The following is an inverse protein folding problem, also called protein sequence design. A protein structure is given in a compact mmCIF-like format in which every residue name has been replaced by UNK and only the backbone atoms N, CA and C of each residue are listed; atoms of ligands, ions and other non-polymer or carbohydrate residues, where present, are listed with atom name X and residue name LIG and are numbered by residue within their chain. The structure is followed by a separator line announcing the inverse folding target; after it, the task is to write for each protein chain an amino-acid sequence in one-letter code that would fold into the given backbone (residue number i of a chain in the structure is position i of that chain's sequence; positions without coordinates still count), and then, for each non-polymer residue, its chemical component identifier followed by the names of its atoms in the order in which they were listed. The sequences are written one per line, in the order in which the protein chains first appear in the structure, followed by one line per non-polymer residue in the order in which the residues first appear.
data_IF_365674619126
#
_entry.id   IF_365674619126
#
_cell.length_a   1.000
_cell.length_b   1.000
_cell.length_c   1.000
_cell.angle_alpha   90.00
_cell.angle_beta   90.00
_cell.angle_gamma   90.00
#
_symmetry.space_group_name_H-M   'P 1'
#
loop_
_entity.id
_entity.type
_entity.pdbx_description
1 polymer ?
#
# COMPACT_ATOMS: atom_id res chain seq x y z
N UNK A 1 -72.57 -30.96 -39.15
CA UNK A 1 -71.92 -31.54 -38.56
C UNK A 1 -71.12 -30.77 -37.62
N UNK A 2 -71.32 -30.52 -36.01
CA UNK A 2 -70.98 -29.80 -35.34
C UNK A 2 -70.01 -30.08 -34.05
N UNK A 3 -68.87 -29.37 -34.48
CA UNK A 3 -68.00 -29.56 -33.40
C UNK A 3 -67.54 -28.76 -32.48
N UNK A 4 -67.93 -29.15 -31.24
CA UNK A 4 -67.79 -28.98 -29.84
C UNK A 4 -65.96 -28.70 -29.52
N UNK A 5 -65.68 -26.99 -29.78
CA UNK A 5 -64.38 -26.99 -29.21
C UNK A 5 -64.33 -27.05 -27.31
N UNK A 6 -63.22 -28.10 -26.84
CA UNK A 6 -63.45 -28.17 -25.17
C UNK A 6 -62.99 -27.48 -24.70
N UNK A 7 -63.28 -26.36 -23.72
CA UNK A 7 -62.21 -25.03 -22.92
C UNK A 7 -61.59 -25.81 -21.80
N UNK A 8 -60.87 -25.97 -21.76
CA UNK A 8 -59.89 -27.30 -20.43
C UNK A 8 -58.00 -26.80 -20.86
N UNK A 9 -57.60 -25.94 -21.19
CA UNK A 9 -56.29 -25.70 -20.73
C UNK A 9 -55.67 -23.85 -21.18
N UNK A 10 -56.43 -23.73 -19.82
CA UNK A 10 -55.66 -21.87 -19.56
C UNK A 10 -55.22 -21.68 -18.05
N UNK A 11 -55.35 -22.41 -17.61
CA UNK A 11 -55.03 -22.31 -15.98
C UNK A 11 -53.70 -22.69 -15.08
N UNK A 12 -53.44 -23.57 -15.61
CA UNK A 12 -52.05 -24.16 -15.09
C UNK A 12 -50.51 -23.40 -15.39
N UNK A 13 -50.70 -22.09 -16.74
CA UNK A 13 -49.35 -21.46 -16.59
C UNK A 13 -49.10 -20.45 -15.70
N UNK A 14 -50.43 -19.98 -15.27
CA UNK A 14 -49.78 -18.20 -14.64
C UNK A 14 -49.32 -18.63 -13.43
N UNK A 15 -49.59 -19.88 -12.43
CA UNK A 15 -48.91 -20.10 -10.89
C UNK A 15 -47.50 -20.66 -10.95
N UNK A 16 -47.05 -21.31 -12.21
CA UNK A 16 -45.80 -21.22 -12.33
C UNK A 16 -44.82 -20.69 -12.22
N UNK A 17 -45.11 -19.04 -13.29
CA UNK A 17 -43.95 -17.75 -12.97
C UNK A 17 -43.89 -16.92 -11.76
N UNK A 18 -45.09 -16.93 -10.73
CA UNK A 18 -45.05 -15.90 -9.66
C UNK A 18 -44.27 -16.67 -8.47
N UNK A 19 -44.13 -18.48 -8.79
CA UNK A 19 -42.83 -18.87 -7.81
C UNK A 19 -41.72 -19.30 -7.56
N UNK A 20 -41.26 -18.42 -9.22
CA UNK A 20 -40.15 -18.54 -9.47
C UNK A 20 -39.23 -17.22 -9.63
N UNK A 21 -39.99 -16.14 -9.44
CA UNK A 21 -39.93 -15.17 -9.89
C UNK A 21 -39.27 -14.23 -8.33
N UNK A 22 -40.82 -14.82 -7.08
CA UNK A 22 -40.61 -14.89 -5.69
C UNK A 22 -39.18 -15.43 -4.97
N UNK A 23 -38.56 -16.41 -5.77
CA UNK A 23 -37.43 -17.10 -5.05
C UNK A 23 -35.67 -16.46 -5.82
N UNK A 24 -35.77 -15.86 -6.55
CA UNK A 24 -34.85 -14.98 -7.33
C UNK A 24 -34.73 -13.78 -6.95
N UNK A 25 -36.01 -13.19 -6.73
CA UNK A 25 -35.98 -11.88 -6.23
C UNK A 25 -35.30 -11.66 -4.76
N UNK A 26 -35.59 -13.11 -3.82
CA UNK A 26 -35.14 -13.31 -2.46
C UNK A 26 -33.79 -13.34 -2.30
N UNK A 27 -33.29 -14.49 -3.37
CA UNK A 27 -31.94 -14.97 -3.06
C UNK A 27 -30.67 -13.44 -3.79
N UNK A 28 -31.84 -12.66 -5.22
CA UNK A 28 -31.00 -11.24 -5.02
C UNK A 28 -30.98 -10.51 -4.00
N UNK A 29 -31.86 -9.88 -3.27
CA UNK A 29 -32.17 -9.73 -1.79
C UNK A 29 -31.62 -10.22 -0.69
N UNK A 30 -30.90 -11.66 -0.28
CA UNK A 30 -30.26 -12.27 0.39
C UNK A 30 -28.52 -11.58 0.10
N UNK A 31 -27.94 -12.04 -1.45
CA UNK A 31 -27.02 -11.44 -1.89
C UNK A 31 -26.23 -10.05 -1.49
N UNK A 32 -27.22 -9.18 -1.68
CA UNK A 32 -27.12 -7.45 -1.37
C UNK A 32 -27.14 -7.33 0.54
N UNK A 33 -27.71 -7.99 1.29
CA UNK A 33 -27.90 -8.26 2.33
C UNK A 33 -26.43 -8.76 2.91
N UNK A 34 -25.64 -9.33 2.57
CA UNK A 34 -24.23 -10.48 3.13
C UNK A 34 -23.57 -9.85 2.97
N UNK A 35 -23.33 -8.29 1.81
CA UNK A 35 -21.74 -7.73 1.57
C UNK A 35 -21.99 -6.57 2.65
N UNK A 36 -22.30 -6.22 3.82
CA UNK A 36 -22.64 -5.54 4.18
C UNK A 36 -21.78 -4.92 5.63
N UNK A 37 -21.45 -5.72 6.31
CA UNK A 37 -20.21 -6.44 7.58
C UNK A 37 -18.96 -6.37 7.72
N UNK A 38 -17.99 -6.11 6.18
CA UNK A 38 -16.73 -6.63 6.11
C UNK A 38 -15.85 -4.91 6.47
N UNK A 39 -15.15 -4.92 7.23
CA UNK A 39 -14.31 -3.34 7.51
C UNK A 39 -12.80 -4.14 7.52
N UNK A 40 -12.28 -3.37 6.83
CA UNK A 40 -11.04 -3.74 6.42
C UNK A 40 -10.13 -1.87 6.50
N UNK A 41 -8.95 -2.20 7.02
CA UNK A 41 -7.77 -1.16 7.50
C UNK A 41 -7.01 -0.96 6.15
N UNK A 42 -6.64 0.06 5.54
CA UNK A 42 -6.27 0.16 4.23
C UNK A 42 -4.88 1.39 4.07
N UNK A 43 -3.41 0.83 4.41
CA UNK A 43 -2.77 1.73 4.82
C UNK A 43 -2.17 1.81 2.96
N UNK A 44 -1.86 3.56 2.79
CA UNK A 44 -1.29 3.34 1.64
C UNK A 44 0.06 4.19 1.97
N UNK A 45 1.56 3.91 1.72
CA UNK A 45 2.57 4.05 1.55
C UNK A 45 3.45 4.76 0.46
N UNK A 46 3.27 6.06 0.62
CA UNK A 46 3.54 6.29 -1.05
C UNK A 46 5.26 7.29 -1.19
N UNK A 47 5.98 6.63 -2.13
CA UNK A 47 7.54 6.29 -1.95
C UNK A 47 8.31 7.67 -2.69
N UNK A 48 9.23 7.96 -2.72
CA UNK A 48 10.25 8.93 -3.59
C UNK A 48 10.00 9.89 -3.38
N UNK A 49 9.12 10.73 -2.33
CA UNK A 49 9.04 12.00 -2.01
C UNK A 49 10.68 12.47 -1.29
N UNK A 50 11.09 13.52 -1.51
CA UNK A 50 12.43 14.16 -1.52
C UNK A 50 13.27 14.04 -2.76
N UNK A 51 12.80 14.47 -3.43
CA UNK A 51 13.14 14.77 -5.65
C UNK A 51 12.39 16.16 -5.71
N UNK A 52 11.78 16.10 -4.80
CA UNK A 52 10.79 17.47 -5.39
C UNK A 52 9.29 16.85 -6.78
N UNK A 53 9.39 15.84 -6.69
CA UNK A 53 8.77 14.73 -8.22
C UNK A 53 7.47 15.22 -8.75
N UNK A 54 6.70 15.11 -9.99
CA UNK A 54 5.57 15.35 -10.42
C UNK A 54 4.64 14.52 -9.66
N UNK A 55 3.53 15.54 -9.10
CA UNK A 55 2.41 14.79 -8.19
C UNK A 55 2.51 14.99 -7.11
N UNK A 56 3.86 15.39 -6.38
CA UNK A 56 4.03 15.79 -4.67
C UNK A 56 2.78 16.33 -4.10
N UNK A 57 2.35 17.59 -4.85
CA UNK A 57 1.50 18.44 -4.04
C UNK A 57 -0.13 17.93 -4.88
N UNK A 58 -0.10 16.97 -5.57
CA UNK A 58 -1.63 15.93 -5.83
C UNK A 58 -2.30 15.19 -4.74
N UNK A 59 -0.83 14.49 -4.40
CA UNK A 59 -0.78 13.26 -3.51
C UNK A 59 -0.63 14.02 -2.48
N UNK A 60 -0.49 15.07 -1.89
CA UNK A 60 -0.01 15.61 -0.26
C UNK A 60 -1.72 16.42 -0.45
N UNK A 61 -2.61 16.54 -1.68
CA UNK A 61 -3.67 17.36 -1.20
C UNK A 61 -4.59 16.30 -1.11
N UNK A 62 -4.78 15.03 -1.20
CA UNK A 62 -6.01 13.79 -0.97
C UNK A 62 -6.14 13.74 0.25
N UNK A 63 -7.42 13.87 0.84
CA UNK A 63 -8.46 14.37 1.65
C UNK A 63 -8.29 13.16 2.88
N UNK A 64 -7.10 11.68 2.60
CA UNK A 64 -7.01 10.46 3.19
C UNK A 64 -5.67 10.36 4.53
N UNK A 65 -5.87 10.09 5.52
CA UNK A 65 -4.36 9.63 5.82
C UNK A 65 -3.82 8.71 5.26
N UNK A 66 -2.44 9.20 4.85
CA UNK A 66 -1.43 7.95 4.12
C UNK A 66 -0.16 8.47 4.92
N UNK A 67 0.89 7.81 4.13
CA UNK A 67 2.56 7.66 5.02
C UNK A 67 3.33 7.83 3.65
N UNK A 68 4.12 8.97 3.56
CA UNK A 68 4.95 9.55 2.95
C UNK A 68 6.39 9.08 3.48
N UNK A 69 6.70 8.25 2.38
CA UNK A 69 8.37 7.75 2.52
C UNK A 69 9.04 8.41 1.75
N UNK A 70 9.93 9.30 2.40
CA UNK A 70 11.22 10.51 2.15
C UNK A 70 12.55 10.06 1.99
N UNK A 71 12.87 10.17 0.84
CA UNK A 71 14.67 9.86 0.50
C UNK A 71 15.22 10.87 1.61
N UNK A 72 15.79 10.04 2.48
CA UNK A 72 16.90 11.63 3.73
C UNK A 72 18.01 12.32 3.02
N UNK A 73 18.37 11.47 1.42
CA UNK A 73 19.66 11.94 1.36
C UNK A 73 19.58 12.86 0.08
N UNK A 74 18.23 13.23 -0.51
CA UNK A 74 18.42 13.63 -1.68
C UNK A 74 18.10 15.04 -1.91
N UNK A 75 18.07 16.17 -3.09
CA UNK A 75 18.48 17.53 -3.10
C UNK A 75 17.18 18.09 -2.25
N UNK A 76 16.00 18.09 -2.45
CA UNK A 76 14.40 18.27 -1.79
C UNK A 76 13.96 17.81 -0.64
N UNK A 77 14.84 16.93 0.15
CA UNK A 77 14.73 16.36 1.05
C UNK A 77 13.74 17.23 2.47
N UNK A 78 14.23 17.75 2.75
CA UNK A 78 14.05 18.86 3.59
C UNK A 78 13.15 19.97 3.18
N UNK A 79 12.72 20.04 2.00
CA UNK A 79 11.41 20.77 1.01
C UNK A 79 10.22 19.62 1.24
N UNK A 80 10.40 18.87 0.87
CA UNK A 80 9.27 17.93 0.74
C UNK A 80 8.99 17.46 2.12
N UNK A 81 10.14 17.14 3.30
CA UNK A 81 9.21 16.47 4.09
C UNK A 81 8.29 17.56 4.94
N UNK A 82 8.85 19.37 4.73
CA UNK A 82 8.32 20.20 5.57
C UNK A 82 6.69 20.13 4.62
N UNK A 83 6.10 20.06 3.42
CA UNK A 83 5.32 19.95 2.67
C UNK A 83 4.45 18.91 3.11
N UNK A 84 5.32 17.79 3.59
CA UNK A 84 4.35 16.24 4.35
C UNK A 84 4.07 17.00 5.62
N UNK A 85 4.86 17.25 6.53
CA UNK A 85 4.43 17.84 7.57
C UNK A 85 2.94 19.12 7.57
N UNK A 86 3.02 20.50 6.40
CA UNK A 86 2.46 20.99 6.33
C UNK A 86 0.64 20.34 6.35
N UNK A 87 0.91 19.18 5.14
CA UNK A 87 -0.40 18.63 4.84
C UNK A 87 -0.72 17.54 5.86
N UNK A 88 0.10 17.93 7.26
CA UNK A 88 -0.24 16.20 8.20
C UNK A 88 -0.66 14.76 7.69
N UNK A 89 0.76 14.86 6.97
CA UNK A 89 0.63 13.43 6.98
C UNK A 89 2.00 12.39 7.68
N UNK A 90 1.56 11.19 7.62
CA UNK A 90 3.05 10.55 8.19
C UNK A 90 4.26 10.17 7.50
N UNK A 91 5.45 10.37 8.23
CA UNK A 91 6.77 10.67 7.21
C UNK A 91 7.27 9.27 7.79
N UNK A 92 7.75 8.61 6.35
CA UNK A 92 8.46 7.79 7.08
C UNK A 92 9.98 7.77 6.06
N UNK A 93 10.82 7.24 6.23
CA UNK A 93 12.65 7.29 6.05
C UNK A 93 12.68 6.32 5.10
N UNK A 94 12.64 6.40 3.22
CA UNK A 94 12.36 6.17 2.42
C UNK A 94 14.11 5.34 2.12
N UNK A 95 14.64 4.49 3.01
CA UNK A 95 16.42 4.47 2.63
C UNK A 95 16.82 3.79 1.51
N UNK A 96 17.93 4.33 1.28
CA UNK A 96 18.22 3.37 -0.32
C UNK A 96 19.01 2.52 -0.16
N UNK A 97 19.01 0.96 -0.57
CA UNK A 97 19.65 0.52 -0.53
C UNK A 97 20.14 -0.18 -1.69
N UNK A 98 20.87 -0.78 -1.68
CA UNK A 98 21.65 -2.34 -2.69
C UNK A 98 20.24 -3.25 -3.21
N UNK A 99 20.54 -3.37 -4.44
CA UNK A 99 19.62 -3.96 -5.62
C UNK A 99 20.76 -5.51 -5.88
N UNK A 100 19.96 -6.19 -6.44
CA UNK A 100 20.57 -7.29 -6.96
C UNK A 100 20.93 -6.72 -8.47
N UNK A 101 20.26 -6.31 -8.62
CA UNK A 101 19.78 -5.94 -10.67
C UNK A 101 20.25 -4.41 -10.82
N UNK A 102 20.30 -3.32 -10.19
CA UNK A 102 20.17 -1.84 -9.94
C UNK A 102 21.30 -1.60 -10.07
N UNK A 103 22.46 -0.53 -10.97
CA UNK A 103 23.06 -0.11 -10.85
C UNK A 103 23.70 1.00 -9.46
N UNK A 104 25.01 0.83 -9.03
CA UNK A 104 25.17 1.56 -7.71
C UNK A 104 24.82 2.69 -7.83
N UNK A 105 25.18 3.47 -9.01
CA UNK A 105 25.19 4.92 -9.24
C UNK A 105 23.26 5.42 -8.53
N UNK A 106 22.60 4.76 -8.97
CA UNK A 106 20.33 4.93 -8.77
C UNK A 106 20.62 4.45 -7.19
N UNK A 107 21.06 4.02 -6.51
CA UNK A 107 20.85 3.92 -5.00
C UNK A 107 21.61 5.15 -4.47
N UNK A 108 22.49 5.63 -4.98
CA UNK A 108 23.69 6.64 -4.76
C UNK A 108 24.26 6.87 -3.88
N UNK A 109 25.21 7.72 -3.49
CA UNK A 109 26.35 7.27 -2.79
C UNK A 109 26.17 7.05 -1.30
N UNK A 110 24.80 8.08 -0.81
CA UNK A 110 24.36 7.54 0.72
C UNK A 110 23.51 6.42 0.91
N UNK A 111 23.78 5.18 -0.19
CA UNK A 111 22.80 4.19 0.08
C UNK A 111 23.46 3.33 1.09
N UNK A 112 22.28 2.13 1.44
CA UNK A 112 23.29 0.64 2.46
C UNK A 112 23.95 0.04 1.32
N UNK A 113 24.67 -0.89 1.78
CA UNK A 113 25.52 -1.41 0.43
C UNK A 113 26.00 -2.64 1.29
N UNK A 114 26.05 -4.04 0.70
CA UNK A 114 26.77 -5.14 1.20
C UNK A 114 27.94 -5.45 1.74
N UNK A 115 28.72 -4.29 0.83
CA UNK A 115 30.75 -4.32 1.20
C UNK A 115 30.82 -3.55 2.21
N UNK A 116 29.74 -2.56 3.07
CA UNK A 116 29.98 -1.76 4.10
C UNK A 116 30.06 -2.42 5.65
N UNK A 117 31.12 -1.91 6.34
CA UNK A 117 31.17 -2.36 7.76
C UNK A 117 29.58 -2.19 8.31
N UNK A 118 29.65 -2.90 9.44
CA UNK A 118 28.35 -2.74 10.55
C UNK A 118 28.76 -1.23 11.02
N UNK A 119 29.44 -0.73 11.37
CA UNK A 119 29.60 0.62 12.02
C UNK A 119 29.12 1.96 10.68
N UNK A 120 29.63 1.78 9.61
CA UNK A 120 29.49 2.14 8.26
C UNK A 120 27.67 1.99 8.10
N UNK A 121 27.07 0.82 8.35
CA UNK A 121 25.83 1.04 8.15
C UNK A 121 24.77 1.19 8.79
N UNK A 122 25.48 1.38 10.40
CA UNK A 122 24.82 1.78 11.55
C UNK A 122 24.92 3.05 11.37
N UNK A 123 25.80 3.80 11.25
CA UNK A 123 26.17 5.48 11.10
C UNK A 123 25.13 6.05 9.71
N UNK A 124 25.15 5.05 8.63
CA UNK A 124 24.30 5.97 7.63
C UNK A 124 22.92 5.67 7.71
N UNK A 125 22.39 4.39 8.88
CA UNK A 125 21.01 4.50 9.17
C UNK A 125 20.36 5.83 10.15
N UNK A 126 21.50 5.83 11.10
CA UNK A 126 21.46 6.91 12.48
C UNK A 126 21.15 8.64 11.48
N UNK A 127 21.75 8.55 10.54
CA UNK A 127 22.12 9.78 9.87
C UNK A 127 20.90 10.05 9.01
N UNK A 128 20.04 8.99 8.50
CA UNK A 128 18.48 9.04 8.02
C UNK A 128 17.85 9.61 8.96
N UNK A 129 17.57 9.38 10.40
CA UNK A 129 16.77 9.62 11.46
C UNK A 129 17.38 10.98 12.01
N UNK A 130 18.29 11.41 11.65
CA UNK A 130 19.17 12.98 12.32
C UNK A 130 18.73 13.92 11.07
N UNK A 131 18.69 13.30 10.09
CA UNK A 131 17.71 14.21 8.80
C UNK A 131 16.20 14.07 8.96
N UNK A 132 15.39 13.31 9.30
CA UNK A 132 14.35 13.28 9.40
C UNK A 132 13.77 12.41 10.86
N UNK A 133 13.98 13.25 12.04
CA UNK A 133 13.79 12.98 13.25
C UNK A 133 12.48 12.85 13.57
N UNK A 134 11.15 12.57 12.99
CA UNK A 134 10.04 12.64 13.22
C UNK A 134 9.41 11.15 12.36
N UNK A 135 10.29 10.74 11.87
CA UNK A 135 10.12 9.91 11.16
C UNK A 135 9.44 8.47 11.64
N UNK A 136 7.74 7.91 11.39
CA UNK A 136 7.54 6.75 12.36
C UNK A 136 7.70 5.50 12.14
N UNK A 137 8.85 5.50 10.92
CA UNK A 137 8.91 4.03 10.54
C UNK A 137 10.38 4.16 9.15
N UNK A 138 10.45 2.69 8.63
CA UNK A 138 11.46 3.11 7.87
C UNK A 138 10.69 1.79 6.75
N UNK A 139 11.12 2.47 5.07
CA UNK A 139 11.10 1.37 4.20
C UNK A 139 11.87 1.41 3.23
N UNK A 140 12.44 -0.01 2.56
CA UNK A 140 13.42 0.39 1.67
C UNK A 140 13.38 0.86 0.24
N UNK A 141 13.76 1.68 -0.22
CA UNK A 141 14.05 2.31 -1.73
C UNK A 141 14.93 1.12 -2.50
N UNK A 142 14.35 0.62 -3.01
CA UNK A 142 15.13 -0.70 -3.83
C UNK A 142 15.77 -1.78 -2.93
N UNK A 143 16.70 -1.96 -2.71
CA UNK A 143 17.19 -2.37 -1.53
C UNK A 143 16.99 -3.97 -1.39
N UNK A 144 17.16 -5.38 -3.12
CA UNK A 144 16.77 -6.22 -3.31
C UNK A 144 17.61 -7.02 -2.71
N UNK A 145 19.11 -6.72 -2.99
CA UNK A 145 20.44 -7.22 -2.42
C UNK A 145 20.88 -7.39 -0.72
N UNK A 146 20.33 -5.79 0.38
CA UNK A 146 20.13 -5.91 1.55
C UNK A 146 18.74 -6.59 2.48
N UNK A 147 17.93 -6.71 1.12
CA UNK A 147 16.81 -7.55 1.73
C UNK A 147 17.10 -9.21 1.74
N UNK A 148 18.08 -9.57 0.99
CA UNK A 148 18.40 -10.99 1.21
C UNK A 148 19.50 -11.01 1.76
N UNK A 149 20.72 -10.05 3.02
CA UNK A 149 21.75 -9.73 3.75
C UNK A 149 21.04 -10.27 5.07
N UNK A 150 21.33 -11.03 5.48
CA UNK A 150 20.62 -11.12 7.09
C UNK A 150 21.60 -10.18 7.73
N UNK A 151 22.71 -10.20 7.64
CA UNK A 151 24.21 -9.39 8.14
C UNK A 151 23.56 -7.96 8.46
N UNK A 152 23.56 -6.97 7.29
CA UNK A 152 23.51 -6.15 6.64
C UNK A 152 21.94 -5.32 7.61
N UNK A 153 20.94 -6.22 6.66
CA UNK A 153 19.70 -5.98 7.40
C UNK A 153 19.23 -6.22 9.32
N UNK A 154 20.07 -6.68 9.60
CA UNK A 154 19.90 -6.39 10.92
C UNK A 154 20.90 -5.78 11.91
N UNK A 155 22.11 -4.99 11.35
CA UNK A 155 21.87 -3.41 11.85
C UNK A 155 21.85 -2.62 11.23
N UNK A 156 20.34 -2.52 10.57
CA UNK A 156 19.65 -1.30 9.72
C UNK A 156 18.82 -1.48 11.36
N UNK A 157 18.02 -3.13 11.13
CA UNK A 157 17.01 -3.35 12.11
C UNK A 157 17.20 -3.42 13.86
N UNK A 158 18.62 -3.24 14.26
CA UNK A 158 19.07 -2.57 15.50
C UNK A 158 18.81 -0.89 15.56
N UNK A 159 18.78 0.09 14.68
CA UNK A 159 18.68 1.39 14.66
C UNK A 159 17.01 1.62 14.39
N UNK A 160 16.38 0.85 13.71
CA UNK A 160 14.79 0.61 13.84
C UNK A 160 14.19 0.35 15.38
N UNK A 161 14.97 -0.41 15.68
CA UNK A 161 14.10 -1.00 17.38
C UNK A 161 14.70 0.02 17.98
N UNK A 162 16.02 0.52 18.26
CA UNK A 162 16.57 2.04 19.19
C UNK A 162 15.91 3.19 18.52
N UNK A 163 15.01 3.34 17.92
CA UNK A 163 13.79 4.58 17.44
C UNK A 163 12.96 4.36 17.78
N UNK A 164 12.28 2.85 17.77
CA UNK A 164 10.90 2.51 18.37
C UNK A 164 9.98 2.44 17.39
N UNK A 165 10.13 2.43 15.85
CA UNK A 165 9.75 2.90 14.65
C UNK A 165 9.30 1.29 13.97
N UNK A 166 8.41 1.53 12.62
CA UNK A 166 8.35 -0.03 12.46
C UNK A 166 9.14 -0.28 11.24
N UNK A 167 9.46 -1.01 10.64
CA UNK A 167 10.14 -1.35 9.70
C UNK A 167 8.97 -1.67 8.38
N UNK A 168 9.24 -1.02 7.03
CA UNK A 168 8.49 -1.72 6.09
C UNK A 168 9.15 -2.36 5.10
N UNK A 169 9.13 -3.74 4.87
CA UNK A 169 9.20 -4.58 3.60
C UNK A 169 8.60 -4.45 2.02
N UNK A 170 9.02 -3.51 1.32
CA UNK A 170 8.95 -3.19 0.01
C UNK A 170 8.66 -4.24 -0.69
N UNK A 171 9.16 -5.33 -0.50
CA UNK A 171 9.32 -6.95 -1.54
C UNK A 171 9.94 -6.73 -2.46
N UNK A 172 10.80 -5.97 -2.52
CA UNK A 172 11.48 -6.07 -4.19
C UNK A 172 12.18 -7.51 -4.40
N UNK A 173 12.22 -8.28 -3.41
CA UNK A 173 12.61 -9.68 -3.66
C UNK A 173 11.64 -10.64 -3.21
N UNK A 174 11.22 -11.87 -3.64
CA UNK A 174 10.73 -12.78 -3.04
C UNK A 174 11.36 -13.87 -2.02
N UNK A 175 12.94 -13.36 -1.73
CA UNK A 175 13.98 -14.10 -0.88
C UNK A 175 14.24 -12.82 0.27
N UNK A 176 13.62 -12.12 0.26
CA UNK A 176 13.59 -11.30 1.74
C UNK A 176 13.46 -12.12 2.73
N UNK A 177 14.38 -11.66 4.00
CA UNK A 177 14.64 -11.76 5.55
C UNK A 177 14.10 -11.41 6.18
N UNK A 178 13.68 -10.13 6.29
CA UNK A 178 13.18 -8.50 6.47
C UNK A 178 12.38 -9.36 7.60
N UNK A 179 11.08 -9.66 7.61
CA UNK A 179 10.23 -10.88 8.55
C UNK A 179 10.98 -11.49 10.10
N UNK A 180 11.96 -12.55 9.40
CA UNK A 180 12.59 -13.40 9.95
C UNK A 180 13.69 -12.43 10.86
N UNK A 181 14.10 -11.70 10.17
CA UNK A 181 15.53 -10.43 11.18
C UNK A 181 14.14 -9.44 12.04
N UNK A 182 13.13 -8.76 11.35
CA UNK A 182 12.65 -8.47 12.03
C UNK A 182 12.13 -9.12 13.78
N UNK A 183 11.45 -10.02 13.24
CA UNK A 183 11.39 -11.08 14.16
C UNK A 183 12.39 -11.75 15.39
N UNK A 184 13.37 -11.76 15.21
CA UNK A 184 14.38 -12.02 15.87
C UNK A 184 14.67 -10.95 16.51
N UNK A 185 14.78 -9.62 16.67
CA UNK A 185 15.01 -8.41 16.94
C UNK A 185 13.92 -7.34 17.20
N UNK A 186 12.72 -8.09 17.08
CA UNK A 186 11.44 -8.05 18.47
C UNK A 186 11.04 -6.37 17.63
N UNK A 187 11.12 -6.43 16.33
CA UNK A 187 11.15 -4.98 15.39
C UNK A 187 9.75 -4.72 14.91
N UNK A 188 8.40 -3.85 15.27
CA UNK A 188 7.04 -3.97 14.28
C UNK A 188 7.77 -4.06 13.17
N UNK A 189 7.16 -5.03 12.02
CA UNK A 189 6.99 -5.01 10.67
C UNK A 189 5.86 -5.46 10.00
N UNK A 190 5.93 -4.97 8.98
CA UNK A 190 4.67 -4.70 7.73
C UNK A 190 5.27 -5.13 6.77
N UNK A 191 4.76 -6.40 5.14
CA UNK A 191 5.39 -6.17 4.12
C UNK A 191 3.54 -5.72 3.14
N UNK A 192 4.31 -5.27 2.26
CA UNK A 192 3.40 -4.66 1.23
C UNK A 192 2.74 -5.93 0.72
N UNK A 193 1.58 -5.67 0.59
CA UNK A 193 0.29 -6.47 0.42
C UNK A 193 0.05 -6.50 -1.52
N UNK A 194 -0.10 -4.87 -1.94
CA UNK A 194 -0.17 -4.23 -3.57
C UNK A 194 0.88 -3.48 -3.58
N UNK A 195 1.46 -3.34 -4.99
CA UNK A 195 2.25 -2.77 -5.85
C UNK A 195 1.12 -2.03 -6.39
N UNK A 196 1.03 -0.10 -6.43
CA UNK A 196 -0.03 0.13 -7.10
C UNK A 196 0.65 0.79 -8.37
N UNK A 197 1.27 1.36 -8.76
CA UNK A 197 1.43 1.86 -10.14
C UNK A 197 2.99 1.35 -10.55
N UNK A 198 2.52 0.07 -11.51
CA UNK A 198 4.05 -0.04 -12.15
C UNK A 198 3.81 0.06 -13.70
N UNK A 199 2.59 1.23 -14.03
CA UNK A 199 2.52 1.78 -15.13
C UNK A 199 1.83 3.14 -14.64
N UNK A 200 2.14 4.06 -16.26
CA UNK A 200 1.59 5.49 -16.30
C UNK A 200 0.06 5.30 -16.89
N UNK A 201 -1.01 4.03 -16.17
CA UNK A 201 -2.05 3.83 -16.91
C UNK A 201 -3.01 3.51 -15.58
N UNK A 202 -4.04 5.23 -15.27
CA UNK A 202 -4.44 5.26 -14.16
C UNK A 202 -5.56 4.14 -13.65
N UNK A 203 -6.30 3.29 -14.95
CA UNK A 203 -6.85 2.30 -14.29
C UNK A 203 -6.23 0.86 -14.40
N UNK A 204 -4.95 0.58 -14.36
CA UNK A 204 -3.86 0.06 -13.72
C UNK A 204 -4.49 -0.12 -12.26
N UNK A 205 -3.80 1.20 -12.07
CA UNK A 205 -3.63 1.81 -10.22
C UNK A 205 -4.97 1.29 -9.64
N UNK A 206 -5.80 1.95 -10.34
CA UNK A 206 -7.54 1.87 -9.85
C UNK A 206 -7.95 0.31 -9.89
N UNK A 207 -7.44 -0.56 -10.63
CA UNK A 207 -7.47 -1.98 -10.64
C UNK A 207 -6.28 -2.47 -9.42
N UNK A 208 -5.30 -1.87 -9.15
CA UNK A 208 -4.45 -2.40 -7.68
C UNK A 208 -4.70 -1.82 -6.79
N UNK A 209 -5.53 -0.61 -6.84
CA UNK A 209 -5.93 0.03 -5.44
C UNK A 209 -7.58 -0.83 -5.05
N UNK A 210 -8.45 -1.39 -5.96
CA UNK A 210 -9.26 -2.46 -5.56
C UNK A 210 -8.83 -3.76 -4.76
N UNK A 211 -7.67 -4.54 -6.13
CA UNK A 211 -6.78 -5.33 -5.35
C UNK A 211 -6.48 -5.13 -3.74
N UNK A 212 -6.11 -4.31 -3.30
CA UNK A 212 -5.58 -3.50 -2.02
C UNK A 212 -7.05 -3.88 -1.19
N UNK A 213 -7.90 -3.06 -1.93
CA UNK A 213 -9.16 -3.18 -0.67
C UNK A 213 -10.04 -4.42 -0.36
N UNK A 214 -9.80 -5.39 -1.28
CA UNK A 214 -10.28 -6.64 -1.15
C UNK A 214 -9.22 -7.43 -0.37
N UNK A 215 -8.36 -6.89 -0.62
CA UNK A 215 -7.15 -7.60 0.49
C UNK A 215 -7.47 -7.28 2.19
N UNK A 216 -7.91 -5.86 2.03
CA UNK A 216 -8.30 -5.36 3.37
C UNK A 216 -9.98 -5.86 4.04
N UNK A 217 -10.57 -5.63 3.15
CA UNK A 217 -11.75 -6.15 3.33
C UNK A 217 -11.46 -7.76 4.19
N UNK A 218 -10.70 -9.14 3.28
CA UNK A 218 -10.75 -10.45 3.47
C UNK A 218 -9.53 -10.53 5.09
N UNK A 219 -8.85 -9.85 5.03
CA UNK A 219 -7.65 -10.01 5.70
C UNK A 219 -7.92 -8.71 7.23
N UNK A 220 -8.35 -8.03 7.05
CA UNK A 220 -8.78 -7.25 8.08
C UNK A 220 -8.16 -5.86 7.73
N UNK A 221 -7.08 -6.06 7.37
CA UNK A 221 -6.21 -4.93 6.60
C UNK A 221 -5.27 -5.11 5.47
N UNK A 222 -4.37 -3.87 4.52
CA UNK A 222 -3.57 -4.14 3.82
C UNK A 222 -2.52 -3.08 3.80
N UNK A 223 -1.26 -3.46 3.27
CA UNK A 223 -0.39 -2.20 2.67
C UNK A 223 -0.10 -2.35 1.36
N UNK A 224 -0.61 -1.30 0.43
CA UNK A 224 -0.30 -0.95 -1.01
C UNK A 224 0.99 0.30 -1.01
N UNK A 225 1.96 0.11 -1.60
CA UNK A 225 2.57 1.31 -1.95
C UNK A 225 2.55 1.57 -3.30
N UNK A 226 2.77 3.23 -3.58
CA UNK A 226 2.67 4.06 -4.69
C UNK A 226 3.69 4.56 -4.65
N UNK A 227 4.09 5.47 -5.98
CA UNK A 227 5.16 6.68 -5.60
C UNK A 227 4.63 8.15 -6.08
N UNK A 228 5.68 9.04 -5.53
CA UNK A 228 5.61 10.10 -6.57
C UNK A 228 6.58 10.12 -7.57
N UNK A 229 6.64 11.37 -8.24
CA UNK A 229 7.82 11.28 -9.63
C UNK A 229 7.38 10.42 -10.75
N UNK A 230 8.84 10.10 -11.15
CA UNK A 230 8.46 9.44 -12.97
C UNK A 230 7.78 7.97 -12.74
N UNK A 231 7.78 7.15 -11.66
CA UNK A 231 7.03 5.93 -11.76
C UNK A 231 5.79 5.97 -11.06
N UNK A 232 5.31 6.95 -10.67
CA UNK A 232 3.72 7.21 -10.48
C UNK A 232 2.92 8.29 -10.67
N UNK A 233 3.39 9.58 -9.73
CA UNK A 233 3.11 10.87 -9.70
C UNK A 233 1.44 11.43 -9.74
N UNK A 234 1.82 11.86 -10.84
CA UNK A 234 -0.15 12.07 -10.90
C UNK A 234 -0.86 11.45 -10.86
N UNK A 235 -0.63 9.95 -11.90
CA UNK A 235 -1.37 8.63 -12.33
C UNK A 235 -1.46 8.22 -11.24
N UNK A 236 -1.34 8.31 -9.34
CA UNK A 236 -1.01 7.53 -8.81
C UNK A 236 -2.25 8.54 -7.93
N UNK A 237 -2.24 10.10 -7.67
CA UNK A 237 -2.83 10.64 -6.98
C UNK A 237 -3.93 10.70 -7.81
N UNK A 238 -4.01 11.07 -9.17
CA UNK A 238 -5.54 11.07 -9.05
C UNK A 238 -6.25 9.47 -9.46
N UNK A 239 -5.75 8.27 -9.30
CA UNK A 239 -6.17 7.05 -9.12
C UNK A 239 -6.78 6.92 -7.73
N UNK A 240 -6.21 7.70 -6.53
CA UNK A 240 -6.43 7.38 -5.24
C UNK A 240 -7.83 8.19 -5.29
N UNK A 241 -7.43 9.69 -5.58
CA UNK A 241 -8.62 10.49 -5.76
C UNK A 241 -9.92 9.90 -6.25
N UNK A 242 -9.95 9.47 -7.02
CA UNK A 242 -11.37 9.13 -8.04
C UNK A 242 -11.69 7.59 -7.19
N UNK A 243 -10.98 6.83 -6.40
CA UNK A 243 -11.45 5.72 -6.11
C UNK A 243 -12.07 5.67 -4.43
N UNK A 244 -11.42 6.98 -3.81
CA UNK A 244 -11.87 7.32 -2.14
C UNK A 244 -13.59 6.51 -1.89
N UNK A 245 -14.43 7.44 -2.58
CA UNK A 245 -16.06 7.35 -2.28
C UNK A 245 -16.51 5.79 -2.16
N UNK A 246 -15.70 5.20 -3.45
CA UNK A 246 -16.06 3.76 -3.85
C UNK A 246 -15.34 2.79 -2.65
N UNK A 247 -14.51 3.07 -2.40
CA UNK A 247 -13.77 2.01 -1.12
C UNK A 247 -14.03 2.71 0.28
N UNK A 248 -14.51 3.54 0.68
CA UNK A 248 -15.15 3.81 1.80
C UNK A 248 -16.45 3.47 1.59
N UNK A 249 -16.97 3.31 0.91
CA UNK A 249 -18.43 2.62 0.53
C UNK A 249 -18.43 0.94 0.93
N UNK A 250 -17.45 0.63 0.47
CA UNK A 250 -17.42 -0.79 0.56
C UNK A 250 -16.73 -1.09 1.93
N UNK A 251 -16.66 -0.06 2.58
CA UNK A 251 -16.20 -0.63 4.16
C UNK A 251 -14.59 -0.62 4.27
N UNK A 252 -13.63 0.17 3.28
CA UNK A 252 -12.56 0.61 3.54
C UNK A 252 -12.48 2.05 4.84
N UNK A 253 -11.42 1.33 5.54
CA UNK A 253 -10.68 2.90 6.39
C UNK A 253 -9.61 2.78 6.07
N UNK A 254 -9.09 4.12 5.55
CA UNK A 254 -7.38 4.43 5.20
C UNK A 254 -6.88 5.08 6.00
N UNK A 255 -5.63 4.30 6.49
CA UNK A 255 -5.10 4.67 7.64
C UNK A 255 -3.56 5.29 7.35
N UNK A 256 -2.66 5.46 8.74
CA UNK A 256 -1.59 5.50 8.32
C UNK A 256 -0.93 3.88 8.94
N UNK A 257 0.65 3.94 8.18
CA UNK A 257 1.03 2.54 8.23
C UNK A 257 1.36 2.46 9.92
N UNK A 258 1.85 3.45 10.48
CA UNK A 258 1.90 3.39 12.09
C UNK A 258 0.95 3.03 12.42
N UNK A 259 -0.60 3.10 12.29
CA UNK A 259 -1.89 2.46 12.55
C UNK A 259 -2.01 1.28 12.58
N UNK A 260 -1.53 0.81 11.17
CA UNK A 260 -1.63 -0.53 10.94
C UNK A 260 -0.33 -1.26 11.64
N UNK A 261 0.45 -1.12 12.69
CA UNK A 261 1.88 -1.95 12.93
C UNK A 261 0.84 -1.61 14.76
N UNK A 262 0.07 -0.96 15.09
CA UNK A 262 -0.55 -1.64 16.63
C UNK A 262 -1.24 -3.05 16.84
#
# INVERSE_FOLDING_TARGET
MKMRWKKGVCYLVLFGLCFFGGRMAAQLQEAVTVSGERQGELAVLIDDFGYGGEGTEEMLALPIPFTAAVMPFSSCTAADAELVRQAGKEIFIHLPMESLTGKREWVGEKGIFRDMTDEEIRGRTKEAFSILPDAAGLNNHMGSAIMEDERSLSVVMDIIKEEKVVFVDSLTTAKSVGRSVAAKKGVPFLGRDVFLDSTDDVEVVKANLRKAAEVALEKGYALAIGHVGPEGGLVTAKAIEELIPELEQAGVTFVTVSDLAK
#
